data_IF_527337818197
#
_entry.id   IF_527337818197
#
_cell.length_a   1.000
_cell.length_b   1.000
_cell.length_c   1.000
_cell.angle_alpha   90.00
_cell.angle_beta   90.00
_cell.angle_gamma   90.00
#
_symmetry.space_group_name_H-M   'P 1'
#
loop_
_entity.id
_entity.type
_entity.pdbx_description
1 polymer ?
#
# COMPACT_ATOMS: atom_id res chain seq x y z
N UNK A 1 44.26 71.06 35.42
CA UNK A 1 43.97 69.87 35.84
C UNK A 1 43.24 68.95 34.91
N UNK A 2 42.77 69.39 33.64
CA UNK A 2 43.93 69.07 32.37
C UNK A 2 43.39 67.39 32.33
N UNK A 3 43.15 67.12 30.97
CA UNK A 3 43.06 67.50 29.75
C UNK A 3 43.86 66.45 28.83
N UNK A 4 43.21 65.66 28.47
CA UNK A 4 44.16 64.95 26.96
C UNK A 4 42.75 64.26 26.11
N UNK A 5 42.18 64.87 25.19
CA UNK A 5 42.81 65.23 23.73
C UNK A 5 43.65 63.63 23.12
N UNK A 6 42.59 63.41 22.20
CA UNK A 6 42.76 63.42 20.62
C UNK A 6 41.76 62.38 20.27
N UNK A 7 41.22 62.78 18.57
CA UNK A 7 41.19 63.08 17.63
C UNK A 7 42.40 61.67 16.75
N UNK A 8 42.02 61.34 15.69
CA UNK A 8 41.25 61.86 14.22
C UNK A 8 41.24 60.39 13.46
N UNK A 9 39.26 60.68 12.68
CA UNK A 9 39.46 60.83 11.62
C UNK A 9 39.87 60.25 10.47
N UNK A 10 38.87 59.56 9.77
CA UNK A 10 38.57 59.19 8.78
C UNK A 10 39.48 59.67 7.53
N UNK A 11 39.27 58.96 6.02
CA UNK A 11 38.93 59.71 4.97
C UNK A 11 38.05 58.38 3.83
N UNK A 12 37.07 58.75 3.86
CA UNK A 12 36.23 58.26 2.50
C UNK A 12 37.02 59.05 1.32
N UNK A 13 37.53 57.97 -0.26
CA UNK A 13 37.44 58.61 -1.32
C UNK A 13 36.95 58.45 -2.30
N UNK A 14 36.02 59.31 -3.24
CA UNK A 14 35.27 58.86 -3.84
C UNK A 14 35.72 58.89 -5.29
N UNK A 15 34.87 58.05 -6.51
CA UNK A 15 34.93 58.46 -8.05
C UNK A 15 34.04 57.37 -8.51
N UNK A 16 32.92 57.31 -9.00
CA UNK A 16 31.97 58.17 -10.34
C UNK A 16 33.12 57.71 -11.57
N UNK A 17 32.25 57.10 -12.81
CA UNK A 17 31.74 57.46 -13.82
C UNK A 17 30.96 56.10 -14.51
N UNK A 18 29.58 56.87 -14.82
CA UNK A 18 28.98 56.04 -16.05
C UNK A 18 29.58 55.64 -16.90
N UNK A 19 29.21 54.73 -17.71
CA UNK A 19 28.95 55.04 -19.45
C UNK A 19 28.07 53.56 -19.85
N UNK A 20 27.23 53.66 -20.11
CA UNK A 20 25.74 53.15 -20.99
C UNK A 20 26.00 53.01 -22.93
N UNK A 21 25.96 51.68 -23.09
CA UNK A 21 25.98 51.02 -24.51
C UNK A 21 26.45 49.80 -24.87
N UNK A 22 25.21 49.53 -25.73
CA UNK A 22 24.85 48.24 -26.29
C UNK A 22 26.21 47.82 -26.85
N UNK A 23 25.88 46.12 -26.48
CA UNK A 23 26.21 45.06 -27.79
C UNK A 23 25.93 44.05 -27.50
N UNK A 24 25.08 43.20 -28.84
CA UNK A 24 25.05 42.09 -28.86
C UNK A 24 25.91 41.00 -28.81
N UNK A 25 25.44 39.88 -27.95
CA UNK A 25 26.17 38.60 -28.96
C UNK A 25 25.58 37.49 -28.03
N UNK A 26 25.10 36.46 -29.06
CA UNK A 26 25.17 35.00 -29.20
C UNK A 26 24.99 34.08 -27.95
N UNK A 27 23.69 33.23 -28.44
CA UNK A 27 23.15 31.97 -28.06
C UNK A 27 24.05 30.82 -28.48
N UNK A 28 24.48 30.27 -27.46
CA UNK A 28 25.17 28.88 -28.02
C UNK A 28 24.22 27.63 -28.48
N UNK A 29 24.09 27.45 -29.69
CA UNK A 29 23.41 26.33 -30.18
C UNK A 29 24.17 24.98 -29.57
N UNK A 30 23.44 24.06 -29.03
CA UNK A 30 23.41 22.77 -28.88
C UNK A 30 22.99 21.86 -29.99
N UNK A 31 23.42 21.09 -30.26
CA UNK A 31 22.79 19.71 -31.12
C UNK A 31 21.47 19.48 -31.20
N UNK A 32 20.72 19.84 -32.24
CA UNK A 32 18.99 19.22 -32.95
C UNK A 32 19.88 17.32 -32.93
N UNK A 33 19.80 16.19 -32.35
CA UNK A 33 19.75 14.80 -32.45
C UNK A 33 18.04 14.99 -33.48
N UNK A 34 17.77 14.29 -34.60
CA UNK A 34 16.84 14.02 -35.30
C UNK A 34 16.81 12.51 -34.67
N UNK A 35 16.20 11.98 -34.20
CA UNK A 35 15.87 10.27 -34.22
C UNK A 35 14.12 9.99 -35.39
N UNK A 36 14.53 9.69 -36.62
CA UNK A 36 13.82 9.72 -37.48
C UNK A 36 12.25 8.43 -36.80
N UNK A 37 11.09 9.25 -36.64
CA UNK A 37 9.64 8.30 -36.80
C UNK A 37 9.94 7.58 -38.10
N UNK A 38 10.01 6.10 -37.73
CA UNK A 38 9.24 5.27 -38.49
C UNK A 38 7.89 4.95 -38.80
N UNK A 39 6.95 5.66 -39.90
CA UNK A 39 5.60 5.39 -39.88
C UNK A 39 5.38 3.60 -40.23
N UNK A 40 5.01 2.85 -39.16
CA UNK A 40 4.61 2.21 -40.13
C UNK A 40 2.63 1.85 -40.10
N UNK A 41 2.34 2.26 -41.21
CA UNK A 41 0.69 2.19 -41.55
C UNK A 41 0.56 0.70 -41.13
N UNK A 42 -0.41 0.27 -40.27
CA UNK A 42 -1.48 -1.04 -40.80
C UNK A 42 -2.45 -0.59 -41.17
N UNK A 43 -3.24 -1.38 -41.51
CA UNK A 43 -4.68 -1.15 -42.41
C UNK A 43 -5.83 -1.03 -41.32
N UNK A 44 -6.54 -0.28 -42.02
CA UNK A 44 -7.86 0.01 -41.35
C UNK A 44 -9.05 -1.84 -40.81
N UNK A 45 -9.58 -1.38 -40.27
CA UNK A 45 -10.86 -1.70 -40.48
C UNK A 45 -11.77 -0.89 -39.12
N UNK A 46 -12.66 -0.06 -39.70
CA UNK A 46 -13.91 0.72 -39.24
C UNK A 46 -15.16 -0.38 -39.45
N UNK A 47 -15.84 -0.59 -38.87
CA UNK A 47 -17.47 -1.07 -38.83
C UNK A 47 -17.92 -0.07 -37.51
N UNK A 48 -18.90 0.69 -37.67
CA UNK A 48 -19.83 1.53 -36.90
C UNK A 48 -20.78 0.12 -36.74
N UNK A 49 -21.71 0.95 -35.44
CA UNK A 49 -23.04 0.60 -35.24
C UNK A 49 -23.95 -0.35 -35.34
N UNK A 50 -24.08 -1.14 -34.20
CA UNK A 50 -25.53 -1.27 -34.21
C UNK A 50 -26.07 -1.34 -32.63
N UNK A 51 -26.89 -0.81 -32.01
CA UNK A 51 -27.67 -1.05 -30.51
C UNK A 51 -28.66 -1.60 -30.52
N UNK A 52 -29.34 -2.91 -29.98
CA UNK A 52 -30.00 -3.02 -29.63
C UNK A 52 -30.01 -3.52 -28.27
N UNK A 53 -31.00 -2.90 -27.21
CA UNK A 53 -31.76 -2.59 -25.51
C UNK A 53 -32.50 -4.24 -25.92
N UNK A 54 -32.15 -4.86 -24.56
CA UNK A 54 -32.81 -6.21 -24.53
C UNK A 54 -33.30 -5.74 -22.47
N UNK A 55 -34.82 -6.25 -22.43
CA UNK A 55 -34.88 -5.34 -20.98
C UNK A 55 -34.58 -6.40 -19.76
N UNK A 56 -34.26 -6.06 -18.61
CA UNK A 56 -34.49 -5.57 -17.48
C UNK A 56 -35.30 -6.44 -17.08
N UNK A 57 -35.83 -7.76 -16.63
CA UNK A 57 -36.95 -8.09 -16.15
C UNK A 57 -36.89 -8.87 -14.74
N UNK A 58 -37.51 -7.44 -13.65
CA UNK A 58 -37.38 -7.81 -12.26
C UNK A 58 -38.46 -9.48 -11.87
N UNK A 59 -38.12 -10.85 -11.28
CA UNK A 59 -38.94 -11.56 -10.74
C UNK A 59 -39.87 -10.68 -9.67
N UNK A 60 -41.18 -11.00 -9.91
CA UNK A 60 -42.29 -10.28 -9.09
C UNK A 60 -42.16 -11.85 -7.98
N UNK A 61 -42.12 -11.25 -6.83
CA UNK A 61 -42.54 -12.04 -5.69
C UNK A 61 -44.03 -12.19 -5.45
N UNK A 62 -44.07 -14.04 -5.78
CA UNK A 62 -45.96 -14.75 -5.97
C UNK A 62 -45.96 -15.32 -4.33
N UNK A 63 -46.68 -14.38 -3.31
CA UNK A 63 -46.82 -15.08 -2.33
C UNK A 63 -47.93 -16.51 -1.89
N UNK A 64 -47.44 -17.50 -1.68
CA UNK A 64 -48.09 -18.73 -1.27
C UNK A 64 -47.62 -18.86 0.42
N UNK A 65 -49.13 -18.48 1.27
CA UNK A 65 -49.04 -19.06 2.77
C UNK A 65 -49.99 -20.27 2.31
N UNK A 66 -50.00 -21.42 3.21
CA UNK A 66 -49.54 -21.64 4.45
C UNK A 66 -49.81 -23.14 4.39
N UNK A 67 -48.35 -23.96 4.67
CA UNK A 67 -48.68 -25.84 5.05
C UNK A 67 -47.86 -26.42 5.62
N UNK A 68 -48.37 -26.36 7.46
CA UNK A 68 -47.70 -27.52 8.31
C UNK A 68 -46.61 -27.92 8.97
N UNK A 69 -46.03 -27.20 9.69
CA UNK A 69 -45.39 -27.99 10.98
C UNK A 69 -44.46 -29.34 10.67
N UNK A 70 -43.27 -29.51 10.88
CA UNK A 70 -42.61 -30.43 11.40
C UNK A 70 -41.36 -30.14 12.14
N UNK A 71 -41.30 -29.70 13.41
CA UNK A 71 -40.63 -29.83 14.23
C UNK A 71 -39.35 -30.55 13.57
N UNK A 72 -38.13 -29.49 13.23
CA UNK A 72 -36.94 -30.27 13.20
C UNK A 72 -35.98 -30.11 14.18
N UNK A 73 -35.78 -30.66 15.24
CA UNK A 73 -34.70 -30.15 16.32
C UNK A 73 -33.29 -29.99 15.83
N UNK A 74 -32.73 -28.81 15.98
CA UNK A 74 -31.63 -28.37 15.26
C UNK A 74 -30.59 -29.38 16.50
N UNK A 75 -29.63 -29.81 16.63
CA UNK A 75 -28.28 -30.28 17.73
C UNK A 75 -28.03 -29.03 17.63
N UNK A 76 -27.76 -28.72 19.12
CA UNK A 76 -26.75 -27.62 19.37
C UNK A 76 -25.40 -27.35 18.89
N UNK A 77 -25.40 -26.21 18.99
CA UNK A 77 -24.21 -25.61 18.64
C UNK A 77 -23.17 -26.61 18.81
N UNK A 78 -22.19 -27.01 17.88
CA UNK A 78 -20.75 -27.25 17.58
C UNK A 78 -19.62 -26.53 17.40
N UNK A 79 -18.94 -26.02 18.19
CA UNK A 79 -18.45 -24.09 18.29
C UNK A 79 -17.51 -24.55 16.72
N UNK A 80 -17.71 -23.86 16.21
CA UNK A 80 -17.23 -23.01 14.83
C UNK A 80 -15.50 -22.92 15.51
N UNK A 81 -14.61 -23.77 15.12
CA UNK A 81 -12.99 -23.94 15.60
C UNK A 81 -12.99 -22.48 14.51
N UNK A 82 -12.81 -21.37 15.56
CA UNK A 82 -12.34 -19.94 14.90
C UNK A 82 -10.87 -20.52 14.69
N UNK A 83 -10.58 -20.71 13.27
CA UNK A 83 -9.06 -20.73 12.83
C UNK A 83 -9.08 -19.54 12.92
N UNK A 84 -8.36 -18.51 14.05
CA UNK A 84 -7.21 -17.28 14.65
C UNK A 84 -6.47 -17.48 14.15
N UNK A 85 -6.28 -16.56 12.81
CA UNK A 85 -4.70 -16.12 12.98
C UNK A 85 -4.20 -15.40 13.80
N UNK A 86 -3.42 -16.20 14.09
CA UNK A 86 -3.07 -15.64 15.86
C UNK A 86 -2.37 -14.36 15.31
N UNK A 87 -1.19 -13.88 14.30
CA UNK A 87 -1.04 -13.13 13.92
C UNK A 87 -1.84 -11.54 13.61
N UNK A 88 -2.71 -11.57 13.07
CA UNK A 88 -3.65 -10.63 13.14
C UNK A 88 -4.28 -9.79 14.38
N UNK A 89 -4.53 -11.48 15.03
CA UNK A 89 -5.71 -11.11 16.70
C UNK A 89 -3.67 -10.36 17.51
N UNK A 90 -2.78 -10.56 17.47
CA UNK A 90 -1.81 -10.81 18.55
C UNK A 90 -1.37 -9.11 18.09
N UNK A 91 -1.28 -8.72 16.36
CA UNK A 91 -1.37 -7.37 16.08
C UNK A 91 -2.00 -6.21 16.52
N UNK A 92 -3.28 -6.94 16.55
CA UNK A 92 -4.46 -5.70 16.52
C UNK A 92 -4.33 -5.33 18.19
N UNK A 93 -3.98 -6.41 19.13
CA UNK A 93 -3.84 -6.08 20.52
C UNK A 93 -2.49 -5.47 20.98
N UNK A 94 -1.71 -5.52 20.35
CA UNK A 94 -0.72 -4.65 20.82
C UNK A 94 -0.65 -3.21 19.97
N UNK A 95 -1.41 -3.20 18.97
CA UNK A 95 -2.01 -1.67 18.29
C UNK A 95 -2.57 -1.25 18.71
N UNK A 96 -3.38 -1.75 19.34
CA UNK A 96 -4.71 -0.68 20.15
C UNK A 96 -4.62 -0.45 21.94
N UNK A 97 -3.78 -1.69 22.54
CA UNK A 97 -3.33 -1.59 23.87
C UNK A 97 -2.02 -0.97 24.38
N UNK A 98 -0.77 -1.37 23.66
CA UNK A 98 0.62 -1.56 24.16
C UNK A 98 1.15 -0.47 23.05
N UNK A 99 0.19 0.33 21.74
CA UNK A 99 0.88 1.36 21.07
C UNK A 99 -0.18 2.27 21.19
N UNK A 100 -1.55 2.60 22.18
CA UNK A 100 -3.29 3.35 21.62
C UNK A 100 -2.95 3.81 20.51
N UNK A 101 -2.59 2.89 19.37
CA UNK A 101 -3.14 3.00 18.05
C UNK A 101 -4.69 2.99 17.46
N UNK A 102 -5.25 4.14 17.14
CA UNK A 102 -6.25 4.02 16.41
C UNK A 102 -6.69 4.09 15.12
N UNK A 103 -8.20 4.10 14.91
CA UNK A 103 -8.57 4.00 13.55
C UNK A 103 -7.61 2.37 12.46
N UNK A 104 -8.14 1.23 13.30
CA UNK A 104 -7.44 -0.08 12.79
C UNK A 104 -8.03 -0.16 11.44
N UNK A 105 -7.33 -0.44 10.17
CA UNK A 105 -8.41 -0.70 9.07
C UNK A 105 -7.46 -2.11 8.59
N UNK A 106 -8.55 -3.10 8.14
CA UNK A 106 -7.51 -3.84 7.31
C UNK A 106 -7.33 -3.21 5.61
N UNK A 107 -6.31 -2.84 5.15
CA UNK A 107 -6.42 -2.08 3.28
C UNK A 107 -6.76 -3.39 2.89
N UNK A 108 -5.58 -4.39 3.16
CA UNK A 108 -5.46 -5.67 1.55
C UNK A 108 -5.04 -6.78 2.56
N UNK A 109 -5.96 -8.03 1.61
CA UNK A 109 -4.95 -9.00 2.07
C UNK A 109 -4.68 -9.73 1.01
N UNK A 110 -3.62 -10.06 0.49
CA UNK A 110 -3.03 -10.92 -0.44
C UNK A 110 -1.90 -11.61 -0.51
N UNK A 111 -1.30 -12.17 -1.49
CA UNK A 111 0.02 -13.04 -1.35
C UNK A 111 1.06 -12.25 -2.16
N UNK A 112 2.19 -12.46 -1.61
CA UNK A 112 3.53 -11.67 -2.03
C UNK A 112 3.51 -12.61 -3.17
N UNK A 113 4.05 -11.66 -4.08
CA UNK A 113 4.28 -12.07 -5.69
C UNK A 113 5.46 -11.57 -5.83
N UNK A 114 5.99 -12.18 -7.07
CA UNK A 114 7.57 -11.93 -7.25
C UNK A 114 7.97 -10.47 -7.53
N UNK A 115 6.82 -10.15 -8.60
CA UNK A 115 7.05 -8.12 -8.57
C UNK A 115 7.04 -7.61 -7.00
N UNK A 116 6.72 -8.14 -6.25
CA UNK A 116 6.82 -7.87 -4.79
C UNK A 116 7.94 -7.73 -4.29
N UNK A 117 8.40 -9.12 -4.37
CA UNK A 117 9.93 -9.49 -4.18
C UNK A 117 11.09 -8.95 -5.08
N UNK A 118 10.65 -8.42 -5.87
CA UNK A 118 11.18 -8.16 -7.30
C UNK A 118 12.47 -6.83 -6.61
N UNK A 119 14.08 -7.27 -6.19
CA UNK A 119 15.22 -6.23 -5.52
C UNK A 119 14.76 -5.05 -6.56
N UNK A 120 14.79 -4.93 -7.91
CA UNK A 120 14.73 -3.79 -8.84
C UNK A 120 13.78 -2.82 -8.31
N UNK A 121 12.73 -3.50 -8.23
CA UNK A 121 11.42 -2.68 -8.29
C UNK A 121 11.36 -2.19 -6.66
N UNK A 122 11.88 -2.72 -5.31
CA UNK A 122 11.62 -1.99 -4.20
C UNK A 122 10.86 -1.51 -3.81
N UNK A 123 9.42 -2.35 -4.10
CA UNK A 123 7.82 -1.76 -3.87
C UNK A 123 7.08 -2.93 -3.58
N UNK A 124 5.79 -2.62 -2.59
CA UNK A 124 4.61 -3.51 -2.70
C UNK A 124 3.88 -2.88 -3.68
N UNK A 125 2.72 -3.66 -4.02
CA UNK A 125 2.00 -3.17 -4.85
C UNK A 125 0.54 -3.77 -4.28
N UNK A 126 -0.44 -2.84 -4.55
CA UNK A 126 -1.68 -2.45 -3.42
C UNK A 126 -2.61 -2.17 -3.86
N UNK A 127 -2.98 -3.10 -5.39
CA UNK A 127 -4.53 -2.51 -6.51
C UNK A 127 -5.69 -2.15 -6.03
N UNK A 128 -6.11 -0.91 -6.40
CA UNK A 128 -7.71 0.12 -5.83
C UNK A 128 -8.39 -1.33 -5.56
N UNK A 129 -8.46 -2.27 -6.84
CA UNK A 129 -9.94 -3.23 -6.79
C UNK A 129 -9.93 -4.46 -5.90
N UNK A 130 -8.81 -4.89 -5.28
CA UNK A 130 -8.56 -5.78 -4.39
C UNK A 130 -8.12 -5.44 -2.70
N UNK A 131 -8.70 -3.81 -2.36
CA UNK A 131 -8.59 -3.57 -1.20
C UNK A 131 -9.65 -3.93 -0.39
N UNK A 132 -9.50 -4.13 0.95
CA UNK A 132 -10.40 -4.37 1.93
C UNK A 132 -11.43 -3.39 1.98
N UNK A 133 -11.11 -2.14 2.04
CA UNK A 133 -11.41 -1.00 2.61
C UNK A 133 -12.05 -0.07 1.34
N UNK A 134 -13.10 0.55 1.44
CA UNK A 134 -13.50 1.57 0.43
C UNK A 134 -12.03 2.02 -0.37
N UNK A 135 -11.87 2.83 -1.65
CA UNK A 135 -10.31 3.61 -1.76
C UNK A 135 -10.65 4.79 -0.77
N UNK A 136 -9.90 5.16 -0.38
CA UNK A 136 -9.01 6.27 0.45
C UNK A 136 -9.62 6.30 1.70
N UNK A 137 -10.41 5.51 2.20
CA UNK A 137 -11.55 5.27 3.69
C UNK A 137 -10.08 5.63 4.56
N UNK A 138 -8.85 5.04 4.37
CA UNK A 138 -8.36 4.99 5.09
C UNK A 138 -7.28 6.09 5.61
N UNK A 139 -7.19 7.14 4.22
CA UNK A 139 -6.94 8.27 4.26
C UNK A 139 -7.28 9.64 4.69
N UNK A 140 -6.60 10.57 5.04
CA UNK A 140 -7.36 11.89 5.64
C UNK A 140 -7.49 12.79 4.47
N UNK A 141 -8.60 13.94 3.95
CA UNK A 141 -8.45 14.39 2.92
C UNK A 141 -7.45 14.92 2.62
N UNK A 142 -6.60 15.45 3.56
CA UNK A 142 -4.92 16.25 3.34
C UNK A 142 -4.16 15.35 2.53
N UNK A 143 -3.98 13.74 3.10
CA UNK A 143 -3.83 12.79 3.28
C UNK A 143 -3.94 12.31 1.38
N UNK A 144 -5.08 12.60 1.04
CA UNK A 144 -5.27 12.47 -0.92
C UNK A 144 -5.02 13.38 -1.69
N UNK A 145 -4.94 14.43 -0.85
CA UNK A 145 -3.71 15.88 -1.77
C UNK A 145 -2.74 15.54 -1.78
N UNK A 146 -2.24 14.93 -1.07
CA UNK A 146 -0.84 15.16 -0.60
C UNK A 146 -0.09 13.60 -2.15
N UNK A 147 -0.92 12.50 -2.01
CA UNK A 147 -0.86 11.44 -2.59
C UNK A 147 -1.11 11.60 -4.44
N UNK A 148 -2.31 12.80 -4.63
CA UNK A 148 -2.46 12.65 -6.17
C UNK A 148 -1.46 14.39 -6.35
N UNK A 149 -1.32 15.10 -5.78
CA UNK A 149 -0.53 15.83 -6.40
C UNK A 149 1.20 16.08 -5.85
N UNK A 150 1.76 14.61 -5.31
CA UNK A 150 2.87 14.64 -5.01
C UNK A 150 3.56 13.71 -6.08
N UNK A 151 4.45 13.96 -7.09
CA UNK A 151 5.22 12.97 -7.42
C UNK A 151 6.08 11.69 -7.10
N UNK A 152 6.08 11.78 -5.69
CA UNK A 152 6.99 11.29 -4.86
C UNK A 152 6.26 10.08 -3.84
N UNK A 153 5.13 10.48 -3.68
CA UNK A 153 4.57 10.19 -2.43
C UNK A 153 4.43 11.10 -0.66
N UNK A 154 4.32 10.16 -0.15
CA UNK A 154 4.92 11.25 1.23
C UNK A 154 5.16 9.70 2.12
N UNK A 155 6.25 9.73 3.26
CA UNK A 155 6.50 9.00 4.25
C UNK A 155 5.31 8.94 5.19
N UNK A 156 5.59 7.15 5.47
CA UNK A 156 5.05 6.24 6.11
C UNK A 156 5.58 5.69 7.21
N UNK A 157 5.18 5.31 8.73
CA UNK A 157 5.76 4.25 9.25
C UNK A 157 4.94 3.29 9.54
N UNK A 158 5.93 1.97 9.23
CA UNK A 158 5.90 0.26 8.59
C UNK A 158 5.89 -0.23 10.22
N UNK A 159 4.84 -0.97 10.80
CA UNK A 159 4.89 -2.25 11.89
C UNK A 159 5.35 -3.38 10.96
N UNK A 160 6.56 -4.06 11.15
CA UNK A 160 6.53 -5.35 10.77
C UNK A 160 6.16 -6.45 11.59
N UNK A 161 6.23 -8.02 11.19
CA UNK A 161 5.64 -9.26 12.01
C UNK A 161 6.03 -9.31 13.30
N UNK A 162 7.49 -8.51 13.54
CA UNK A 162 7.98 -8.61 15.24
C UNK A 162 7.71 -8.00 15.78
N UNK A 163 5.92 -7.03 15.69
CA UNK A 163 5.22 -6.27 16.34
C UNK A 163 6.27 -4.81 16.33
N UNK A 164 7.51 -4.10 16.07
CA UNK A 164 8.02 -3.53 15.71
C UNK A 164 8.19 -2.46 14.71
N UNK A 165 7.91 -1.23 15.19
CA UNK A 165 8.45 0.20 13.80
C UNK A 165 9.40 0.09 13.43
N UNK A 166 9.65 -0.12 12.16
CA UNK A 166 10.32 -0.48 11.15
C UNK A 166 11.26 1.25 11.60
N UNK A 167 12.35 1.09 11.42
CA UNK A 167 13.43 2.46 11.90
C UNK A 167 13.50 3.58 10.76
N UNK A 168 13.31 2.74 9.37
CA UNK A 168 13.48 3.70 8.19
C UNK A 168 12.07 3.69 7.69
N UNK A 169 11.77 4.99 7.19
CA UNK A 169 10.09 5.14 6.88
C UNK A 169 9.88 4.69 5.69
N UNK A 170 9.18 4.04 4.78
CA UNK A 170 8.53 3.55 3.55
C UNK A 170 7.51 4.67 3.19
N UNK A 171 7.87 5.14 1.44
CA UNK A 171 6.58 5.51 1.24
C UNK A 171 5.45 5.50 0.52
N UNK A 172 4.30 5.79 0.47
CA UNK A 172 3.36 5.85 0.38
C UNK A 172 2.96 6.79 -0.97
N UNK A 173 2.73 5.84 -1.89
CA UNK A 173 2.12 6.52 -3.62
C UNK A 173 1.47 6.16 -4.29
N UNK A 174 0.01 6.66 -4.74
CA UNK A 174 -0.83 6.48 -5.86
C UNK A 174 -0.12 6.17 -6.80
N UNK A 175 -0.59 5.45 -8.03
CA UNK A 175 -0.23 5.04 -9.43
C UNK A 175 -1.15 4.97 -10.36
N UNK A 176 -1.55 6.00 -11.25
CA UNK A 176 -2.46 5.43 -12.13
C UNK A 176 -1.54 4.59 -13.25
N UNK A 177 -2.39 2.94 -13.48
CA UNK A 177 -2.18 2.58 -14.14
C UNK A 177 -3.48 2.57 -15.71
N UNK A 178 -2.85 2.16 -16.63
CA UNK A 178 -4.37 2.28 -17.96
C UNK A 178 -5.59 1.49 -17.35
N UNK A 179 -5.63 1.05 -16.52
CA UNK A 179 -6.88 0.17 -16.35
C UNK A 179 -7.59 -0.31 -14.73
N UNK A 180 -6.44 0.43 -13.56
CA UNK A 180 -6.62 0.24 -12.56
C UNK A 180 -5.40 1.65 -11.80
N UNK A 181 -6.32 2.42 -10.57
CA UNK A 181 -4.88 2.73 -9.74
C UNK A 181 -4.14 1.55 -8.50
N UNK A 182 -2.95 2.01 -8.28
CA UNK A 182 -2.89 0.95 -7.26
C UNK A 182 -1.67 1.99 -6.58
N UNK A 183 -1.84 1.71 -4.70
CA UNK A 183 -1.21 2.09 -4.16
C UNK A 183 -0.16 1.52 -4.00
N UNK A 184 1.15 1.71 -3.74
CA UNK A 184 2.44 1.87 -3.73
C UNK A 184 3.44 1.98 -2.11
N UNK A 185 3.66 1.17 -1.55
CA UNK A 185 4.54 1.28 -0.10
C UNK A 185 6.11 1.12 -0.95
N UNK A 186 7.13 2.08 -1.24
CA UNK A 186 8.23 2.36 -2.37
C UNK A 186 9.30 2.37 -1.11
N UNK A 187 10.74 2.30 -1.53
CA UNK A 187 11.70 3.03 -1.36
C UNK A 187 12.74 2.19 -0.27
N UNK A 188 11.80 1.89 1.04
CA UNK A 188 12.52 1.07 1.56
C UNK A 188 12.30 -0.28 1.70
N UNK A 189 11.02 -0.89 1.22
CA UNK A 189 10.26 -2.20 1.00
C UNK A 189 11.20 -3.57 1.04
N UNK A 190 12.22 -3.48 0.33
CA UNK A 190 13.46 -4.73 0.43
C UNK A 190 14.00 -5.08 1.46
N UNK A 191 14.79 -3.84 2.24
CA UNK A 191 15.14 -3.84 3.34
C UNK A 191 14.12 -4.36 4.35
N UNK A 192 13.09 -3.45 4.31
CA UNK A 192 11.68 -4.07 5.57
C UNK A 192 11.40 -5.69 5.07
N UNK A 193 11.84 -6.19 4.06
CA UNK A 193 11.50 -7.49 4.12
C UNK A 193 12.43 -8.69 4.24
N UNK A 194 13.81 -7.74 4.03
CA UNK A 194 15.34 -8.59 4.17
C UNK A 194 15.25 -9.05 5.50
N UNK A 195 14.55 -7.68 6.87
CA UNK A 195 14.76 -7.93 7.59
C UNK A 195 13.79 -8.56 8.67
N UNK A 196 12.99 -8.81 7.82
CA UNK A 196 11.42 -9.73 8.44
C UNK A 196 11.29 -10.86 7.44
N UNK A 197 12.17 -11.39 7.56
CA UNK A 197 12.31 -12.82 6.27
C UNK A 197 11.27 -14.29 6.74
N UNK A 198 10.12 -13.63 7.15
CA UNK A 198 9.03 -14.41 7.31
C UNK A 198 8.15 -13.83 5.90
N UNK A 199 8.46 -12.38 5.69
CA UNK A 199 8.13 -12.12 4.55
C UNK A 199 8.39 -12.80 2.96
N UNK A 200 8.29 -13.58 2.55
CA UNK A 200 8.86 -14.08 1.42
C UNK A 200 8.20 -14.58 0.16
N UNK A 201 8.01 -14.43 -0.93
CA UNK A 201 7.31 -15.22 -2.53
C UNK A 201 6.16 -16.29 -2.02
N UNK A 202 4.91 -16.21 -2.03
CA UNK A 202 3.91 -16.71 -2.00
C UNK A 202 3.42 -16.60 -0.36
N UNK A 203 3.90 -15.83 0.52
CA UNK A 203 3.09 -15.28 1.70
C UNK A 203 2.03 -14.85 1.46
N UNK A 204 0.97 -15.83 2.10
CA UNK A 204 0.08 -14.88 2.05
C UNK A 204 -0.14 -13.47 3.31
N UNK A 205 -0.01 -12.24 3.05
CA UNK A 205 -0.34 -10.83 4.42
C UNK A 205 -1.65 -10.40 4.21
N UNK A 206 -2.00 -9.75 5.53
CA UNK A 206 -2.47 -8.76 5.71
C UNK A 206 -1.82 -7.26 5.86
N UNK A 207 -2.03 -6.53 5.39
CA UNK A 207 -1.22 -4.92 5.22
C UNK A 207 -2.66 -4.18 6.17
N UNK A 208 -2.43 -3.32 7.60
CA UNK A 208 -3.32 -3.10 8.12
C UNK A 208 -2.96 -1.14 7.86
N UNK A 209 -3.92 -0.51 7.96
CA UNK A 209 -3.74 0.57 8.57
C UNK A 209 -4.09 1.52 10.02
N UNK A 210 -3.43 2.33 10.47
CA UNK A 210 -3.77 2.68 12.11
C UNK A 210 -3.17 4.08 12.06
N UNK A 211 -3.82 4.84 12.84
CA UNK A 211 -3.02 6.30 13.63
C UNK A 211 -2.33 6.32 14.61
N UNK A 212 -1.59 6.87 14.62
CA UNK A 212 -0.64 7.10 15.89
C UNK A 212 -0.26 8.48 15.94
N UNK A 213 -1.05 8.85 16.79
CA UNK A 213 -0.80 10.44 17.55
C UNK A 213 -1.22 11.21 16.46
N UNK A 214 -2.55 10.96 15.05
CA UNK A 214 -2.70 11.85 14.09
C UNK A 214 -2.06 10.67 12.91
N UNK A 215 -0.99 10.54 12.98
CA UNK A 215 -0.32 10.57 11.73
C UNK A 215 -1.11 8.87 11.34
N UNK A 216 -0.92 8.49 9.81
CA UNK A 216 -0.61 7.08 9.13
C UNK A 216 0.46 6.50 9.40
N UNK A 217 0.53 5.27 9.86
CA UNK A 217 0.78 4.40 10.40
C UNK A 217 0.59 2.88 9.39
N UNK A 218 1.51 1.73 8.91
CA UNK A 218 1.00 0.33 8.19
C UNK A 218 1.28 -0.28 8.96
N UNK A 219 0.81 -1.64 9.32
CA UNK A 219 1.40 -2.92 9.32
C UNK A 219 1.13 -3.94 8.66
N UNK A 220 1.48 -5.05 8.80
CA UNK A 220 2.52 -5.98 7.69
C UNK A 220 2.62 -7.38 8.82
N UNK A 221 1.67 -8.08 8.69
CA UNK A 221 1.80 -9.31 9.03
C UNK A 221 1.12 -10.36 8.12
N UNK A 222 1.80 -11.72 8.43
CA UNK A 222 1.85 -12.81 7.72
C UNK A 222 1.07 -13.63 8.16
N UNK A 223 -0.41 -14.54 7.32
CA UNK A 223 -1.27 -14.73 7.31
C UNK A 223 -0.84 -16.38 7.05
N UNK A 224 -1.26 -17.32 7.87
CA UNK A 224 -1.32 -18.78 7.66
C UNK A 224 -2.33 -19.12 6.89
N UNK A 225 -2.08 -19.53 5.40
CA UNK A 225 -3.29 -20.69 5.07
C UNK A 225 -4.12 -21.40 5.54
N UNK A 226 -5.34 -21.61 5.82
CA UNK A 226 -5.73 -22.65 6.07
C UNK A 226 -5.61 -24.09 5.91
N UNK A 227 -5.02 -24.33 4.83
CA UNK A 227 -4.41 -25.40 4.27
C UNK A 227 -3.09 -26.03 5.29
N UNK A 228 -2.25 -24.83 5.78
CA UNK A 228 -1.09 -25.45 6.23
C UNK A 228 -1.25 -25.81 8.11
N UNK A 229 -2.98 -25.38 8.17
CA UNK A 229 -3.45 -25.66 9.74
C UNK A 229 -3.76 -27.47 9.66
N UNK A 230 -4.13 -27.67 8.53
CA UNK A 230 -4.33 -29.19 8.59
C UNK A 230 -3.15 -30.03 8.50
N UNK A 231 -2.03 -29.94 7.85
CA UNK A 231 -0.68 -31.02 8.47
C UNK A 231 0.01 -30.40 9.43
N UNK A 232 -0.81 -30.22 10.83
CA UNK A 232 -0.27 -29.94 12.42
C UNK A 232 -1.10 -31.13 13.24
N UNK A 233 -2.23 -31.73 12.39
CA UNK A 233 -2.97 -33.16 12.97
C UNK A 233 -2.22 -34.16 12.90
N UNK A 234 -1.63 -34.09 11.68
CA UNK A 234 -1.31 -36.00 11.37
C UNK A 234 0.12 -36.59 12.08
N UNK A 235 0.89 -36.21 12.97
CA UNK A 235 1.71 -36.25 13.64
C UNK A 235 1.77 -36.95 14.80
N UNK A 236 0.28 -36.82 15.73
CA UNK A 236 -0.49 -38.07 16.59
C UNK A 236 -0.72 -39.53 16.78
N UNK A 237 -1.20 -39.94 15.78
CA UNK A 237 -1.39 -41.39 15.25
C UNK A 237 -0.51 -42.14 15.08
N UNK A 238 -0.58 -42.56 16.96
CA UNK A 238 0.51 -43.89 17.26
C UNK A 238 0.47 -44.90 16.06
N UNK A 239 1.09 -45.63 15.60
CA UNK A 239 0.57 -46.96 14.96
C UNK A 239 -0.08 -47.80 16.05
N UNK A 240 -1.47 -48.56 15.83
CA UNK A 240 -1.91 -49.64 16.72
C UNK A 240 -1.63 -50.80 15.99
N UNK A 241 -0.77 -51.41 16.89
CA UNK A 241 0.23 -52.62 16.71
C UNK A 241 -1.11 -53.56 16.82
N UNK A 242 -1.44 -54.09 15.58
CA UNK A 242 -2.61 -55.27 15.50
C UNK A 242 -1.55 -56.65 16.20
N UNK A 243 -2.18 -57.03 17.13
CA UNK A 243 -2.40 -58.45 18.00
C UNK A 243 -2.93 -59.42 17.10
N UNK A 244 -2.56 -59.99 16.30
CA UNK A 244 -3.38 -61.24 15.61
C UNK A 244 -3.29 -62.21 16.66
N UNK A 245 -4.42 -63.24 17.53
CA UNK A 245 -4.37 -63.99 18.32
C UNK A 245 -4.75 -65.06 17.42
N UNK A 246 -4.16 -66.32 17.15
CA UNK A 246 -4.14 -67.34 16.32
C UNK A 246 -5.85 -67.32 15.61
#
# INVERSE_FOLDING_TARGET
MDDLSSLIQSPLTTSSSDQHFQSQNDLPQSSKSSCAIVEHTDHGCCFRENAEKLPFKKPTCLWIEEGENTKRNMPEKIGCSLVVNDNATRLKRFITGEMNGLDMKLVIQKTLYESDMNTSQNRLNMPIKQLKTRPHEFLTDDEIQMIDESKEGFKVRVMGPKLQMYEKPLWLKKWHMKHSDNYVLKTNWNNFTADNKVLKKDTVIQVWSFRKDGELCFAIVPVERPEDANLHEDLTSSPKMYFNFL
#
